data_IF_576040140841
#
_entry.id   IF_576040140841
#
_cell.length_a   1.000
_cell.length_b   1.000
_cell.length_c   1.000
_cell.angle_alpha   90.00
_cell.angle_beta   90.00
_cell.angle_gamma   90.00
#
_symmetry.space_group_name_H-M   'P 1'
#
loop_
_entity.id
_entity.type
_entity.pdbx_description
1 polymer ?
#
# COMPACT_ATOMS: atom_id res chain seq x y z
N UNK A 1 13.38 -28.95 -26.15
CA UNK A 1 13.77 -27.65 -25.72
C UNK A 1 13.13 -26.69 -26.04
N UNK A 2 12.42 -26.25 -24.92
CA UNK A 2 11.75 -25.54 -24.55
C UNK A 2 11.90 -23.69 -24.49
N UNK A 3 12.08 -23.24 -25.93
CA UNK A 3 12.67 -21.96 -26.19
C UNK A 3 11.94 -20.77 -24.92
N UNK A 4 12.66 -20.05 -24.29
CA UNK A 4 11.92 -18.90 -23.60
C UNK A 4 11.15 -17.71 -24.19
N UNK A 5 10.28 -17.38 -23.80
CA UNK A 5 9.12 -16.74 -24.81
C UNK A 5 10.48 -15.19 -24.68
N UNK A 6 10.91 -14.15 -25.02
CA UNK A 6 11.16 -13.18 -24.75
C UNK A 6 10.51 -11.87 -24.38
N UNK A 7 10.83 -11.15 -23.19
CA UNK A 7 9.81 -10.06 -23.11
C UNK A 7 9.38 -9.03 -24.26
N UNK A 8 8.36 -8.89 -23.82
CA UNK A 8 7.58 -7.91 -25.08
C UNK A 8 7.97 -6.24 -24.90
N UNK A 9 8.16 -5.89 -26.11
CA UNK A 9 8.62 -4.64 -25.58
C UNK A 9 7.85 -3.57 -25.21
N UNK A 10 6.39 -3.95 -25.45
CA UNK A 10 5.01 -3.15 -24.51
C UNK A 10 4.45 -4.33 -24.03
N UNK A 11 4.80 -4.32 -22.54
CA UNK A 11 4.07 -5.68 -21.38
C UNK A 11 2.73 -4.74 -21.68
N UNK A 12 1.31 -5.91 -21.29
CA UNK A 12 0.70 -5.65 -20.75
C UNK A 12 0.65 -5.84 -19.42
N UNK A 13 0.72 -4.37 -18.39
CA UNK A 13 0.62 -4.62 -17.03
C UNK A 13 -0.48 -4.40 -16.01
N UNK A 14 -0.34 -5.47 -14.94
CA UNK A 14 -1.39 -5.45 -13.72
C UNK A 14 -0.95 -4.26 -13.66
N UNK A 15 -1.56 -3.49 -12.60
CA UNK A 15 -1.38 -2.30 -11.33
C UNK A 15 -2.36 -2.44 -10.27
N UNK A 16 -1.88 -2.90 -9.11
CA UNK A 16 -2.66 -2.98 -8.42
C UNK A 16 -2.34 -2.52 -6.97
N UNK A 17 -2.77 -2.45 -5.46
CA UNK A 17 -2.01 -1.90 -4.58
C UNK A 17 -2.68 -2.40 -3.19
N UNK A 18 -2.43 -1.47 -1.76
CA UNK A 18 -2.96 -1.78 -0.78
C UNK A 18 -3.69 -0.64 -0.47
N UNK A 19 -3.53 0.64 -1.21
CA UNK A 19 -4.08 1.99 -0.35
C UNK A 19 -5.81 2.10 -1.02
N UNK A 20 -5.94 1.41 -2.00
CA UNK A 20 -7.14 1.22 -2.53
C UNK A 20 -7.17 2.36 -4.13
N UNK A 21 -8.58 2.71 -4.32
CA UNK A 21 -8.56 3.34 -5.33
C UNK A 21 -8.10 4.92 -4.84
N UNK A 22 -8.30 6.22 -6.04
CA UNK A 22 -7.64 7.66 -5.85
C UNK A 22 -8.20 7.81 -4.30
N UNK A 23 -7.31 8.37 -3.42
CA UNK A 23 -8.06 8.83 -1.92
C UNK A 23 -6.95 9.21 -1.55
N UNK A 24 -7.28 10.15 -0.08
CA UNK A 24 -5.99 10.64 0.60
C UNK A 24 -5.42 9.93 0.97
N UNK A 25 -5.30 8.41 1.47
CA UNK A 25 -4.26 7.22 1.16
C UNK A 25 -3.39 7.10 0.18
N UNK A 26 -4.08 7.11 -1.25
CA UNK A 26 -3.53 6.54 -2.45
C UNK A 26 -3.76 7.74 -3.78
N UNK A 27 -3.12 9.00 -3.15
CA UNK A 27 -3.19 9.90 -3.94
C UNK A 27 -1.81 9.83 -5.27
N UNK A 28 -1.53 8.78 -5.50
CA UNK A 28 -0.46 8.87 -6.63
C UNK A 28 -0.56 7.85 -7.42
N UNK A 29 -2.16 6.40 -7.28
CA UNK A 29 -2.03 5.38 -8.20
C UNK A 29 -2.07 5.88 -9.83
N UNK A 30 -3.62 7.30 -9.49
CA UNK A 30 -4.05 7.85 -10.86
C UNK A 30 -3.04 7.76 -11.60
N UNK A 31 -2.58 8.85 -11.02
CA UNK A 31 -1.00 9.63 -12.11
C UNK A 31 -0.39 8.49 -12.18
N UNK A 32 0.32 7.99 -11.82
CA UNK A 32 1.22 6.66 -11.71
C UNK A 32 0.76 6.15 -13.64
N UNK A 33 -0.46 5.36 -12.87
CA UNK A 33 -1.22 4.56 -14.20
C UNK A 33 -1.00 5.46 -15.37
N UNK A 34 -1.57 7.02 -15.42
CA UNK A 34 -1.87 7.64 -16.53
C UNK A 34 -0.50 7.85 -17.11
N UNK A 35 0.64 7.81 -16.49
CA UNK A 35 2.15 7.90 -16.83
C UNK A 35 2.63 6.68 -17.45
N UNK A 36 2.12 5.56 -17.54
CA UNK A 36 2.27 4.38 -17.55
C UNK A 36 1.88 4.06 -18.64
N UNK A 37 0.90 4.63 -19.52
CA UNK A 37 0.05 4.55 -20.69
C UNK A 37 0.66 5.69 -21.39
N UNK A 38 0.96 6.98 -21.22
CA UNK A 38 0.37 7.72 -21.47
C UNK A 38 2.33 8.33 -22.15
N UNK A 39 3.00 7.92 -21.45
CA UNK A 39 4.54 8.37 -21.40
C UNK A 39 4.99 6.37 -22.46
N UNK A 40 4.76 5.16 -21.90
CA UNK A 40 5.54 4.25 -22.28
C UNK A 40 4.81 3.40 -23.00
N UNK A 41 3.19 4.21 -23.15
CA UNK A 41 2.76 3.70 -24.26
C UNK A 41 2.13 2.10 -24.19
N UNK A 42 1.79 1.46 -22.33
CA UNK A 42 1.66 0.31 -22.25
C UNK A 42 0.46 -0.01 -21.91
N UNK A 43 -0.10 -1.25 -21.99
CA UNK A 43 -1.39 -1.41 -21.79
C UNK A 43 -1.54 -1.44 -20.17
N UNK A 44 -2.19 -0.93 -19.76
CA UNK A 44 -2.95 -1.14 -18.07
C UNK A 44 -3.67 -1.43 -17.91
N UNK A 45 -3.76 -2.62 -17.00
CA UNK A 45 -5.17 -3.25 -16.26
C UNK A 45 -4.90 -2.86 -15.06
N UNK A 46 -6.48 -2.33 -14.08
CA UNK A 46 -5.81 -2.24 -12.73
C UNK A 46 -7.27 -3.23 -12.04
N UNK A 47 -7.01 -3.94 -11.31
CA UNK A 47 -7.35 -4.34 -10.01
C UNK A 47 -6.72 -4.44 -8.66
N UNK A 48 -7.76 -3.72 -7.79
CA UNK A 48 -7.02 -2.91 -6.68
C UNK A 48 -8.27 -3.17 -5.43
N UNK A 49 -7.73 -3.51 -4.27
CA UNK A 49 -9.04 -3.39 -3.27
C UNK A 49 -9.54 -2.40 -3.05
N UNK A 50 -11.19 -2.49 -3.02
CA UNK A 50 -12.12 -1.28 -2.50
C UNK A 50 -11.79 -0.39 -1.27
N UNK A 51 -10.39 -0.71 -0.88
CA UNK A 51 -10.70 0.29 0.65
C UNK A 51 -9.35 0.14 1.19
N UNK A 52 -8.33 0.83 2.10
CA UNK A 52 -7.13 0.01 2.25
C UNK A 52 -6.98 -0.82 3.26
N UNK A 53 -5.79 -1.48 2.86
CA UNK A 53 -5.61 -2.91 3.60
C UNK A 53 -4.10 -2.43 3.93
N UNK A 54 -3.89 -1.75 3.97
CA UNK A 54 -1.99 -1.27 4.84
C UNK A 54 -2.02 -2.50 5.69
N UNK A 55 -0.91 -2.65 6.33
CA UNK A 55 -0.22 -4.16 7.07
C UNK A 55 -0.67 -5.03 7.36
N UNK A 56 -1.16 -5.21 6.21
CA UNK A 56 -2.20 -7.17 5.82
C UNK A 56 -1.06 -7.97 5.46
N UNK A 57 0.28 -7.74 5.19
CA UNK A 57 1.20 -8.78 4.21
C UNK A 57 0.83 -9.11 3.29
N UNK A 58 0.86 -10.32 3.50
CA UNK A 58 0.79 -11.21 2.04
C UNK A 58 -0.71 -12.48 2.56
N UNK A 59 -1.40 -11.96 3.03
CA UNK A 59 -2.62 -12.30 3.34
C UNK A 59 -3.46 -12.48 2.43
N UNK A 60 -4.34 -13.69 2.10
CA UNK A 60 -5.44 -14.01 0.84
C UNK A 60 -6.66 -14.09 1.75
N UNK A 61 -7.57 -13.88 1.57
CA UNK A 61 -8.93 -14.04 2.19
C UNK A 61 -9.37 -15.19 1.31
N UNK A 62 -9.67 -15.95 2.19
CA UNK A 62 -9.87 -17.72 1.81
C UNK A 62 -11.25 -18.31 2.39
N UNK A 63 -12.33 -17.50 3.25
CA UNK A 63 -12.79 -17.76 3.66
C UNK A 63 -14.35 -16.85 3.44
N UNK A 64 -13.63 -15.30 2.67
CA UNK A 64 -14.96 -14.49 2.40
C UNK A 64 -15.14 -14.90 0.71
N UNK A 65 -16.49 -14.64 0.40
CA UNK A 65 -16.90 -14.36 -1.03
C UNK A 65 -16.37 -12.75 -1.36
N UNK A 66 -15.42 -13.02 -2.83
CA UNK A 66 -15.26 -11.49 -3.10
C UNK A 66 -16.10 -11.15 -4.02
N UNK A 67 -16.74 -9.68 -3.51
CA UNK A 67 -17.25 -8.96 -4.22
C UNK A 67 -16.53 -8.13 -5.30
N UNK A 68 -17.36 -7.66 -6.66
CA UNK A 68 -15.99 -6.73 -7.54
C UNK A 68 -16.95 -5.41 -7.87
N UNK A 69 -16.48 -4.34 -8.28
CA UNK A 69 -17.12 -3.61 -8.91
C UNK A 69 -16.63 -2.45 -9.77
N UNK A 70 -17.08 -2.22 -11.09
CA UNK A 70 -16.32 -1.38 -11.77
C UNK A 70 -16.19 0.35 -11.50
N UNK A 71 -14.90 0.56 -11.25
CA UNK A 71 -14.69 2.10 -11.22
C UNK A 71 -14.39 2.60 -12.37
N UNK A 72 -14.76 3.92 -12.58
CA UNK A 72 -14.29 5.14 -14.11
C UNK A 72 -13.36 6.01 -13.89
N UNK A 73 -12.32 6.22 -13.21
CA UNK A 73 -12.12 7.32 -12.58
C UNK A 73 -11.73 8.52 -13.64
N UNK A 74 -12.11 9.55 -13.15
CA UNK A 74 -11.74 11.05 -14.03
C UNK A 74 -11.33 12.17 -13.30
N UNK A 75 -10.95 13.00 -14.03
CA UNK A 75 -10.18 14.39 -13.34
C UNK A 75 -8.49 14.37 -13.84
N UNK A 76 -7.70 15.33 -13.03
CA UNK A 76 -6.84 15.39 -13.43
C UNK A 76 -5.78 14.43 -12.10
N UNK A 77 -6.52 13.90 -10.55
CA UNK A 77 -6.22 13.51 -9.52
C UNK A 77 -6.51 12.35 -9.37
N UNK A 78 -8.25 11.88 -10.42
CA UNK A 78 -8.83 10.49 -10.39
C UNK A 78 -9.61 10.48 -8.96
N UNK A 79 -10.10 11.50 -7.88
CA UNK A 79 -11.16 11.56 -7.28
C UNK A 79 -12.26 11.76 -7.23
N UNK A 80 -12.04 11.89 -8.59
CA UNK A 80 -13.68 11.62 -9.61
C UNK A 80 -14.11 10.77 -10.40
N UNK A 81 -15.47 10.37 -10.60
CA UNK A 81 -15.44 8.83 -11.27
C UNK A 81 -17.15 8.45 -11.31
N UNK A 82 -17.21 7.30 -11.65
CA UNK A 82 -18.70 6.41 -11.77
C UNK A 82 -18.28 5.24 -11.03
N UNK A 83 -18.85 4.63 -9.75
CA UNK A 83 -18.54 3.24 -9.79
C UNK A 83 -19.85 2.84 -10.03
N UNK A 84 -19.96 1.42 -10.57
CA UNK A 84 -20.94 0.15 -11.30
C UNK A 84 -20.51 -0.72 -10.82
N UNK A 85 -21.73 -1.37 -10.62
CA UNK A 85 -21.81 -3.06 -10.20
C UNK A 85 -21.72 -3.56 -11.67
N UNK A 86 -21.91 -3.23 -13.00
CA UNK A 86 -21.94 -3.81 -14.13
C UNK A 86 -20.91 -2.99 -15.02
N UNK A 87 -20.45 -3.70 -15.75
CA UNK A 87 -19.45 -3.60 -16.54
C UNK A 87 -19.73 -2.24 -17.48
N UNK A 88 -19.50 -1.36 -18.42
CA UNK A 88 -19.80 -0.63 -19.42
C UNK A 88 -19.09 -0.01 -19.92
N UNK A 89 -19.49 -0.11 -21.22
CA UNK A 89 -18.43 1.01 -22.35
C UNK A 89 -17.94 2.86 -21.40
N UNK A 90 -16.47 2.76 -21.98
CA UNK A 90 -15.99 4.16 -21.39
C UNK A 90 -16.75 5.09 -22.38
N UNK A 91 -16.94 6.41 -21.25
CA UNK A 91 -17.45 7.56 -21.62
C UNK A 91 -16.54 8.60 -21.94
N UNK A 92 -16.59 9.56 -22.26
CA UNK A 92 -16.02 10.66 -22.98
C UNK A 92 -14.91 11.27 -21.44
N UNK A 93 -13.43 11.28 -21.63
CA UNK A 93 -12.44 11.35 -20.71
C UNK A 93 -12.47 10.41 -19.63
N UNK A 94 -12.93 9.18 -19.69
CA UNK A 94 -12.43 8.27 -18.67
C UNK A 94 -10.99 7.18 -19.56
N UNK A 95 -10.32 6.86 -19.72
CA UNK A 95 -9.33 6.21 -20.06
C UNK A 95 -8.83 4.45 -19.85
N UNK A 96 -9.94 4.09 -18.85
CA UNK A 96 -9.76 2.64 -18.42
C UNK A 96 -11.16 2.63 -17.54
N UNK A 97 -11.19 0.93 -17.74
CA UNK A 97 -11.98 0.22 -16.44
C UNK A 97 -10.97 -0.02 -15.16
N UNK A 98 -11.14 0.29 -14.07
CA UNK A 98 -10.45 -0.15 -13.43
C UNK A 98 -12.00 -1.25 -11.87
N UNK A 99 -11.15 -2.25 -11.75
CA UNK A 99 -11.94 -3.37 -10.71
C UNK A 99 -11.64 -3.23 -9.36
N UNK A 100 -12.49 -2.90 -8.75
CA UNK A 100 -12.39 -2.75 -7.55
C UNK A 100 -12.98 -4.39 -6.64
N UNK A 101 -12.36 -5.04 -5.63
CA UNK A 101 -12.72 -5.82 -5.16
C UNK A 101 -12.56 -6.18 -3.44
N UNK A 102 -13.21 -6.39 -2.50
CA UNK A 102 -13.65 -6.63 -1.52
C UNK A 102 -12.24 -7.27 -0.61
N UNK A 103 -11.48 -8.37 -1.69
CA UNK A 103 -10.17 -8.68 -0.93
C UNK A 103 -9.16 -8.05 -0.51
N UNK A 104 -8.15 -8.69 -0.12
CA UNK A 104 -6.72 -8.00 0.53
C UNK A 104 -5.88 -8.12 -1.01
N UNK A 105 -4.58 -7.27 -1.00
CA UNK A 105 -4.13 -6.88 -2.56
C UNK A 105 -3.92 -8.82 -2.58
N UNK A 106 -2.59 -9.40 -2.23
CA UNK A 106 -2.59 -11.10 -2.67
C UNK A 106 -3.93 -11.31 -3.28
N UNK A 107 -4.92 -11.38 -2.95
CA UNK A 107 -6.64 -11.57 -3.48
C UNK A 107 -6.46 -11.43 -4.67
N UNK A 108 -6.28 -10.04 -4.57
CA UNK A 108 -6.64 -8.99 -5.67
C UNK A 108 -5.46 -9.23 -7.08
N UNK A 109 -4.57 -9.47 -7.02
CA UNK A 109 -3.22 -10.14 -7.73
C UNK A 109 -3.74 -10.99 -8.45
N UNK A 110 -4.15 -12.23 -7.57
CA UNK A 110 -4.36 -13.65 -8.23
C UNK A 110 -5.65 -14.01 -8.69
N UNK A 111 -6.79 -12.94 -8.24
CA UNK A 111 -8.23 -12.90 -9.08
C UNK A 111 -7.83 -12.56 -10.64
N UNK A 112 -6.81 -10.95 -10.22
CA UNK A 112 -6.51 -10.68 -11.81
C UNK A 112 -6.01 -11.34 -12.53
N UNK A 113 -4.76 -12.25 -12.34
CA UNK A 113 -3.85 -12.84 -12.97
C UNK A 113 -4.66 -14.63 -13.50
N UNK A 114 -5.69 -14.62 -12.98
CA UNK A 114 -6.27 -16.24 -13.21
C UNK A 114 -7.68 -16.55 -13.48
N UNK A 115 -8.39 -15.27 -13.19
CA UNK A 115 -9.39 -15.26 -13.62
C UNK A 115 -10.02 -14.08 -14.49
N UNK A 116 -9.95 -13.10 -14.57
CA UNK A 116 -9.96 -11.45 -14.87
C UNK A 116 -9.40 -11.87 -16.47
N UNK A 117 -8.04 -11.93 -16.54
CA UNK A 117 -6.86 -11.71 -17.13
C UNK A 117 -6.23 -12.94 -17.55
N UNK A 118 -6.30 -14.56 -17.39
CA UNK A 118 -5.81 -15.45 -17.65
C UNK A 118 -4.68 -15.23 -18.70
N UNK A 119 -3.55 -15.36 -18.59
CA UNK A 119 -2.34 -15.55 -19.62
C UNK A 119 -2.11 -14.46 -20.39
N UNK A 120 -2.97 -13.27 -20.07
CA UNK A 120 -2.85 -11.71 -20.90
C UNK A 120 -2.09 -10.69 -20.06
N UNK A 121 -1.29 -10.92 -18.95
CA UNK A 121 -0.21 -9.78 -17.87
C UNK A 121 0.89 -10.87 -18.56
N UNK A 122 1.42 -9.38 -18.47
CA UNK A 122 2.95 -9.30 -18.82
C UNK A 122 4.21 -9.51 -17.52
N UNK A 123 3.72 -8.46 -16.97
CA UNK A 123 3.88 -7.55 -15.67
C UNK A 123 3.23 -7.33 -14.69
N UNK A 124 3.03 -7.39 -13.45
CA UNK A 124 2.81 -7.17 -12.43
C UNK A 124 3.29 -5.71 -11.64
N UNK A 125 2.38 -4.46 -10.87
CA UNK A 125 2.93 -3.86 -10.46
C UNK A 125 2.25 -3.46 -9.07
N UNK A 126 2.72 -3.23 -7.91
CA UNK A 126 2.12 -3.23 -7.09
C UNK A 126 2.20 -1.57 -6.29
N UNK A 127 1.72 -0.62 -5.80
CA UNK A 127 1.96 1.23 -5.78
C UNK A 127 1.73 1.49 -6.51
N UNK A 128 1.84 2.99 -6.38
CA UNK A 128 3.06 3.23 -5.35
C UNK A 128 2.36 3.26 -4.25
N UNK A 129 2.81 2.89 -3.36
CA UNK A 129 2.20 2.83 -1.64
C UNK A 129 2.94 4.21 -1.11
N UNK A 130 1.63 4.77 -0.70
CA UNK A 130 2.15 6.44 0.09
C UNK A 130 2.80 5.89 1.51
N UNK A 131 3.40 5.18 1.53
CA UNK A 131 5.03 5.23 2.71
C UNK A 131 5.91 4.48 1.72
N UNK A 132 7.38 3.98 2.68
CA UNK A 132 8.09 3.62 2.18
C UNK A 132 7.50 1.57 2.79
N UNK A 133 8.48 1.16 1.76
CA UNK A 133 8.61 -0.57 2.51
C UNK A 133 9.92 -1.15 2.33
N UNK A 134 10.84 -0.35 2.96
CA UNK A 134 12.30 -0.49 3.04
C UNK A 134 12.32 -0.73 4.60
N UNK A 135 13.54 -1.79 4.82
CA UNK A 135 13.63 -2.87 5.94
C UNK A 135 12.77 -4.24 6.46
N UNK A 136 13.37 -4.90 6.71
CA UNK A 136 12.63 -6.39 7.32
C UNK A 136 11.15 -5.96 7.86
N UNK A 137 11.07 -5.32 9.00
CA UNK A 137 10.16 -5.23 9.27
C UNK A 137 8.36 -4.26 8.55
N UNK A 138 9.21 -3.37 7.98
CA UNK A 138 7.44 -3.12 7.28
C UNK A 138 7.72 -3.80 5.75
N UNK A 139 8.99 -4.35 5.32
CA UNK A 139 8.69 -5.41 4.05
C UNK A 139 7.92 -6.74 4.19
N UNK A 140 7.44 -7.16 5.79
CA UNK A 140 7.14 -8.33 6.05
C UNK A 140 5.62 -7.85 6.40
N UNK A 141 5.58 -6.29 6.44
CA UNK A 141 3.64 -6.34 6.83
C UNK A 141 3.43 -5.63 5.35
N UNK A 142 4.26 -5.33 4.64
CA UNK A 142 3.24 -4.60 3.95
C UNK A 142 2.40 -5.53 2.59
N UNK A 143 0.91 -4.76 2.11
CA UNK A 143 0.17 -5.49 1.33
C UNK A 143 0.92 -5.09 -0.14
N UNK A 144 1.61 -3.56 -0.45
CA UNK A 144 2.45 -3.88 -1.76
C UNK A 144 3.22 -4.61 -2.15
N UNK A 145 4.18 -5.25 -0.79
CA UNK A 145 4.83 -6.51 -1.57
C UNK A 145 4.34 -7.56 -1.11
N UNK A 146 3.19 -7.73 -0.73
CA UNK A 146 1.67 -8.96 -0.70
C UNK A 146 1.79 -9.25 -1.66
N UNK A 147 1.22 -8.46 -2.51
CA UNK A 147 0.74 -8.54 -4.12
C UNK A 147 1.61 -9.27 -5.03
N UNK A 148 2.60 -8.64 -4.56
CA UNK A 148 4.09 -9.05 -5.71
C UNK A 148 4.34 -10.44 -5.58
N UNK A 149 4.69 -10.89 -4.13
CA UNK A 149 4.78 -11.75 -3.47
C UNK A 149 3.78 -13.03 -4.18
N UNK A 150 2.75 -12.48 -4.19
CA UNK A 150 1.36 -13.78 -4.22
C UNK A 150 1.68 -13.72 -6.16
N UNK A 151 2.19 -13.00 -6.70
CA UNK A 151 1.83 -13.06 -8.32
C UNK A 151 3.40 -13.34 -8.75
N UNK A 152 4.66 -13.57 -7.94
CA UNK A 152 6.17 -14.21 -8.30
C UNK A 152 5.46 -15.37 -7.45
N UNK A 153 4.46 -16.12 -7.06
CA UNK A 153 4.21 -17.11 -6.79
C UNK A 153 3.67 -18.24 -7.66
N UNK A 154 2.62 -17.03 -8.73
CA UNK A 154 2.32 -17.27 -9.67
C UNK A 154 3.39 -17.44 -11.19
N UNK A 155 4.61 -17.19 -10.87
CA UNK A 155 5.37 -16.89 -11.95
C UNK A 155 5.17 -15.43 -12.56
N UNK A 156 4.62 -14.70 -12.07
CA UNK A 156 4.71 -13.01 -13.07
C UNK A 156 5.87 -12.24 -12.21
N UNK A 157 6.76 -11.56 -13.71
CA UNK A 157 7.37 -10.34 -12.93
C UNK A 157 6.25 -9.82 -12.23
N UNK A 158 7.29 -9.08 -11.05
CA UNK A 158 6.77 -7.70 -10.12
C UNK A 158 7.31 -7.10 -9.68
N UNK A 159 7.06 -5.51 -9.55
CA UNK A 159 7.83 -4.76 -8.92
C UNK A 159 6.98 -4.01 -7.89
N UNK A 160 7.06 -3.63 -6.51
CA UNK A 160 6.96 -3.20 -5.87
C UNK A 160 7.35 -2.13 -5.76
N UNK A 161 6.12 -0.70 -5.75
CA UNK A 161 6.53 0.79 -5.69
C UNK A 161 6.18 1.68 -4.75
N UNK A 162 6.95 2.26 -3.91
CA UNK A 162 6.39 2.73 -2.40
C UNK A 162 7.32 3.79 -2.53
N UNK A 163 6.54 5.05 -2.01
CA UNK A 163 6.94 6.66 -1.87
C UNK A 163 7.27 6.80 -0.48
N UNK A 164 8.74 6.82 0.47
CA UNK A 164 8.78 7.02 1.83
C UNK A 164 8.61 8.46 1.96
N UNK A 165 7.27 8.80 2.76
CA UNK A 165 7.15 10.42 2.95
C UNK A 165 8.43 10.67 4.26
N UNK A 166 9.35 11.51 4.15
CA UNK A 166 10.09 12.39 4.70
C UNK A 166 10.05 13.47 5.48
N UNK A 167 8.50 14.63 4.99
CA UNK A 167 8.18 15.37 5.73
C UNK A 167 7.00 15.64 5.24
N UNK A 168 5.87 16.05 5.79
CA UNK A 168 4.52 16.57 5.69
C UNK A 168 4.55 18.40 5.66
N UNK A 169 3.47 18.65 5.17
CA UNK A 169 2.55 18.02 3.71
C UNK A 169 3.98 17.82 2.53
N UNK A 170 3.42 16.91 1.81
CA UNK A 170 4.32 16.65 0.68
C UNK A 170 4.07 17.63 -0.34
N UNK A 171 5.07 18.25 -0.45
CA UNK A 171 4.76 19.29 -2.17
C UNK A 171 4.07 18.54 -2.62
N UNK A 172 3.45 19.42 -4.16
CA UNK A 172 3.20 18.80 -4.84
C UNK A 172 3.83 18.61 -6.12
N UNK A 173 5.21 19.13 -6.29
CA UNK A 173 5.97 18.93 -7.03
C UNK A 173 6.79 17.78 -7.12
N UNK A 174 6.88 17.40 -5.44
CA UNK A 174 7.98 16.03 -5.00
C UNK A 174 7.44 14.67 -5.85
N UNK A 175 5.80 14.77 -5.85
CA UNK A 175 4.77 13.81 -5.65
C UNK A 175 5.40 13.17 -7.48
N UNK A 176 4.74 14.31 -8.27
CA UNK A 176 5.30 14.65 -9.42
C UNK A 176 6.52 13.90 -10.37
N UNK A 177 7.78 14.41 -9.76
CA UNK A 177 8.74 14.22 -10.05
C UNK A 177 8.89 12.50 -9.34
N UNK A 178 8.50 12.04 -7.71
CA UNK A 178 7.89 10.97 -7.61
C UNK A 178 8.06 9.95 -8.70
N UNK A 179 6.64 9.81 -9.27
CA UNK A 179 5.95 9.73 -10.51
C UNK A 179 6.20 9.23 -11.07
N UNK A 180 6.99 10.55 -11.74
CA UNK A 180 8.16 10.42 -13.49
C UNK A 180 9.38 8.89 -13.08
N UNK A 181 10.20 9.41 -11.75
CA UNK A 181 10.80 8.70 -11.37
C UNK A 181 10.69 7.06 -11.25
N UNK A 182 9.51 6.70 -10.69
CA UNK A 182 8.92 5.61 -10.54
C UNK A 182 8.93 5.04 -12.16
N UNK A 183 7.89 5.80 -13.17
CA UNK A 183 8.25 5.22 -14.18
C UNK A 183 9.55 5.08 -15.40
N UNK A 184 10.08 5.99 -15.40
CA UNK A 184 11.53 5.75 -15.62
C UNK A 184 12.09 4.24 -14.95
N UNK A 185 12.03 4.06 -13.64
CA UNK A 185 12.65 2.94 -12.90
C UNK A 185 12.06 1.52 -13.24
N UNK A 186 10.89 1.85 -13.92
CA UNK A 186 9.95 0.91 -13.63
C UNK A 186 10.27 -0.36 -15.34
N UNK A 187 10.41 1.04 -16.61
CA UNK A 187 10.63 1.01 -17.57
C UNK A 187 12.24 0.33 -17.60
N UNK A 188 13.39 0.82 -17.46
CA UNK A 188 14.65 0.49 -17.10
C UNK A 188 14.98 -1.11 -16.86
N UNK A 189 14.11 -1.36 -15.76
CA UNK A 189 14.04 -2.41 -15.08
C UNK A 189 13.24 -3.53 -15.86
N UNK A 190 12.20 -3.08 -16.54
CA UNK A 190 11.71 -3.90 -17.84
C UNK A 190 12.56 -4.38 -18.68
N UNK A 191 13.33 -3.34 -19.20
CA UNK A 191 13.93 -3.34 -20.27
C UNK A 191 15.27 -4.25 -20.49
N UNK A 192 15.83 -4.35 -19.12
CA UNK A 192 17.26 -5.18 -18.23
C UNK A 192 16.42 -6.25 -17.28
N UNK A 193 15.33 -6.70 -17.50
CA UNK A 193 14.83 -7.54 -16.89
C UNK A 193 16.18 -8.74 -16.20
N UNK A 194 16.18 -8.77 -15.25
CA UNK A 194 17.30 -9.44 -14.15
C UNK A 194 18.88 -9.30 -14.57
N UNK A 195 19.22 -8.41 -15.13
CA UNK A 195 20.47 -8.07 -15.62
C UNK A 195 20.83 -6.98 -14.04
N UNK A 196 20.63 -6.95 -12.99
CA UNK A 196 21.15 -6.45 -11.51
C UNK A 196 22.57 -6.27 -11.19
N UNK A 197 23.75 -6.86 -11.84
CA UNK A 197 25.27 -6.77 -11.59
C UNK A 197 25.76 -8.12 -10.80
N UNK A 198 24.66 -8.92 -10.60
CA UNK A 198 24.77 -10.30 -9.66
C UNK A 198 25.83 -11.40 -10.55
N UNK A 199 26.58 -11.66 -10.34
CA UNK A 199 27.21 -12.86 -10.87
C UNK A 199 26.86 -13.94 -10.34
N UNK A 200 26.29 -14.74 -11.27
CA UNK A 200 26.27 -16.07 -11.00
C UNK A 200 25.51 -16.31 -9.74
N UNK A 201 24.44 -15.52 -9.60
CA UNK A 201 23.22 -15.93 -8.11
C UNK A 201 23.03 -17.50 -8.46
N UNK A 202 22.71 -18.66 -7.74
CA UNK A 202 22.07 -19.70 -8.44
C UNK A 202 20.59 -19.58 -8.40
N UNK A 203 20.15 -18.91 -9.39
CA UNK A 203 18.36 -18.71 -9.03
C UNK A 203 17.91 -19.86 -9.83
N UNK A 204 18.15 -20.83 -9.01
CA UNK A 204 18.07 -22.54 -9.54
C UNK A 204 16.20 -22.92 -9.59
N UNK A 205 15.64 -22.24 -9.07
CA UNK A 205 13.44 -22.59 -8.87
C UNK A 205 13.44 -22.29 -9.70
N UNK A 206 13.21 -22.72 -10.33
CA UNK A 206 11.61 -22.86 -11.46
C UNK A 206 10.25 -23.10 -10.80
N UNK A 207 9.91 -21.68 -10.68
CA UNK A 207 8.37 -22.01 -9.78
C UNK A 207 7.59 -22.76 -11.04
N UNK A 208 7.20 -24.44 -10.85
CA UNK A 208 6.45 -24.47 -12.15
C UNK A 208 4.95 -24.17 -12.18
N UNK A 209 5.06 -23.46 -13.24
CA UNK A 209 3.94 -23.05 -14.38
C UNK A 209 3.90 -22.91 -15.84
N UNK A 210 2.93 -23.73 -16.33
CA UNK A 210 2.75 -23.90 -17.38
C UNK A 210 2.84 -22.88 -18.48
N UNK A 211 2.44 -21.81 -18.17
CA UNK A 211 2.15 -20.62 -18.63
C UNK A 211 2.81 -19.56 -18.45
N UNK A 212 3.62 -18.93 -17.74
CA UNK A 212 4.80 -17.77 -17.41
C UNK A 212 6.43 -18.73 -17.09
N UNK A 213 6.28 -19.48 -16.28
CA UNK A 213 6.95 -19.93 -15.30
C UNK A 213 8.86 -20.23 -16.22
N UNK A 214 8.54 -20.25 -17.48
CA UNK A 214 10.12 -20.35 -18.64
C UNK A 214 10.53 -18.58 -18.45
N UNK A 215 9.82 -18.06 -18.65
CA UNK A 215 10.62 -16.47 -18.06
C UNK A 215 11.50 -16.18 -17.22
N UNK A 216 11.38 -16.85 -16.33
CA UNK A 216 11.36 -16.12 -14.70
C UNK A 216 12.79 -17.44 -14.34
N UNK A 217 12.96 -18.42 -14.99
CA UNK A 217 14.03 -19.46 -14.40
C UNK A 217 15.15 -19.08 -14.38
N UNK A 218 16.07 -18.87 -13.03
CA UNK A 218 17.38 -17.96 -13.21
C UNK A 218 17.18 -16.31 -12.94
N UNK A 219 16.27 -16.24 -12.54
CA UNK A 219 16.34 -13.92 -12.46
C UNK A 219 15.74 -13.94 -11.46
N UNK A 220 15.62 -12.46 -11.33
CA UNK A 220 14.96 -11.81 -10.21
C UNK A 220 13.57 -11.94 -10.42
N UNK A 221 12.63 -12.28 -9.39
CA UNK A 221 11.61 -12.72 -9.53
C UNK A 221 10.64 -11.02 -8.60
N UNK A 222 10.88 -10.42 -8.31
CA UNK A 222 10.66 -9.25 -7.64
C UNK A 222 11.69 -8.10 -7.52
N UNK A 223 11.68 -6.99 -7.85
CA UNK A 223 12.25 -5.56 -7.48
C UNK A 223 11.18 -4.79 -6.80
N UNK A 224 12.01 -4.42 -5.36
CA UNK A 224 11.53 -4.04 -4.39
C UNK A 224 11.96 -2.22 -4.33
N UNK A 225 11.01 -1.45 -4.59
CA UNK A 225 11.63 -0.11 -5.43
C UNK A 225 10.84 1.29 -4.34
N UNK A 226 12.19 1.68 -3.85
CA UNK A 226 11.43 3.14 -2.65
C UNK A 226 12.25 4.28 -2.91
N UNK A 227 11.55 5.21 -3.37
CA UNK A 227 11.74 6.31 -3.38
C UNK A 227 11.66 7.33 -2.19
N UNK A 228 12.84 8.38 -1.58
CA UNK A 228 12.56 9.15 -1.02
C UNK A 228 11.70 10.14 -1.43
N UNK A 229 10.76 10.59 -0.53
CA UNK A 229 10.09 12.27 -1.08
C UNK A 229 10.92 13.14 -1.00
N UNK A 230 11.92 13.59 -1.13
CA UNK A 230 13.03 14.61 -1.28
C UNK A 230 13.12 15.15 -2.59
N UNK A 231 11.90 16.51 -2.68
CA UNK A 231 12.58 17.36 -4.21
C UNK A 231 13.36 17.24 -5.19
N UNK A 232 14.88 18.06 -4.01
CA UNK A 232 16.05 17.73 -4.85
C UNK A 232 16.64 16.65 -5.07
N UNK A 233 16.32 15.50 -4.51
CA UNK A 233 16.97 14.48 -4.79
C UNK A 233 16.26 13.42 -5.94
N UNK A 234 15.31 13.58 -7.01
CA UNK A 234 14.51 12.95 -7.46
C UNK A 234 14.09 14.06 -8.78
N UNK A 235 14.97 15.93 -8.26
CA UNK A 235 15.50 16.19 -9.77
C UNK A 235 16.26 15.19 -10.95
N UNK A 236 16.21 15.12 -11.80
CA UNK A 236 16.93 14.72 -12.64
C UNK A 236 18.19 14.63 -12.93
N UNK A 237 19.35 15.93 -12.21
CA UNK A 237 20.12 15.71 -12.36
C UNK A 237 21.04 15.39 -11.12
N UNK A 238 20.42 15.02 -10.01
CA UNK A 238 20.53 14.57 -8.34
C UNK A 238 20.16 13.71 -8.13
N UNK A 239 19.01 13.26 -9.31
CA UNK A 239 18.87 11.44 -8.82
C UNK A 239 19.61 10.69 -9.27
N UNK A 240 20.17 9.67 -7.93
CA UNK A 240 20.47 8.45 -7.88
C UNK A 240 19.47 7.48 -7.98
N UNK A 241 20.03 6.26 -8.35
CA UNK A 241 18.88 5.14 -8.33
C UNK A 241 20.73 3.95 -8.34
N UNK A 242 20.37 3.62 -7.05
CA UNK A 242 20.96 2.02 -6.57
C UNK A 242 20.44 0.88 -6.03
N UNK A 243 20.97 -0.53 -6.19
CA UNK A 243 20.89 -1.29 -5.82
C UNK A 243 21.24 -1.89 -4.26
N UNK A 244 20.21 -2.39 -3.65
CA UNK A 244 20.14 -2.54 -2.48
C UNK A 244 19.78 -3.88 -1.81
N UNK A 245 20.13 -4.03 -0.37
CA UNK A 245 19.77 -5.19 0.02
C UNK A 245 18.45 -4.78 1.40
N UNK A 246 17.60 -5.73 1.75
CA UNK A 246 17.40 -5.13 2.86
C UNK A 246 17.40 -5.34 3.84
N UNK A 247 17.34 -3.99 4.92
CA UNK A 247 17.92 -3.84 5.89
C UNK A 247 16.92 -4.94 6.96
N UNK A 248 18.01 -5.16 8.12
CA UNK A 248 17.54 -6.26 9.21
C UNK A 248 16.98 -4.95 10.35
N UNK A 249 15.83 -5.32 10.46
CA UNK A 249 15.22 -4.65 12.15
C UNK A 249 13.91 -5.33 12.40
N UNK A 250 13.30 -4.73 13.55
CA UNK A 250 12.37 -5.61 14.00
C UNK A 250 11.67 -4.29 15.14
N UNK A 251 10.28 -4.66 15.47
CA UNK A 251 9.79 -3.63 16.23
C UNK A 251 9.01 -4.27 17.55
N UNK A 252 8.82 -3.77 18.56
CA UNK A 252 8.30 -4.06 20.22
C UNK A 252 6.73 -4.31 20.10
N UNK A 253 6.11 -3.80 21.15
CA UNK A 253 4.71 -3.74 20.95
C UNK A 253 4.32 -2.67 19.77
N UNK A 254 3.27 -3.61 19.16
CA UNK A 254 2.23 -3.15 18.02
C UNK A 254 1.20 -2.31 18.72
N UNK A 255 0.41 -2.80 19.89
CA UNK A 255 -0.29 -2.63 20.48
C UNK A 255 -0.68 -2.26 21.76
N UNK A 256 -1.72 -1.18 21.95
CA UNK A 256 -1.74 -0.66 23.73
C UNK A 256 -3.21 -0.99 24.51
N UNK A 257 -3.23 -1.73 25.64
CA UNK A 257 -4.61 -1.98 26.02
C UNK A 257 -5.12 -0.42 26.35
N UNK A 258 -6.57 -0.54 25.86
CA UNK A 258 -7.36 1.25 25.92
C UNK A 258 -8.22 0.67 27.13
N UNK A 259 -8.54 1.51 28.45
CA UNK A 259 -9.70 1.55 29.93
C UNK A 259 -10.67 1.80 28.88
N UNK A 260 -12.32 1.21 29.76
CA UNK A 260 -13.21 1.38 29.07
C UNK A 260 -13.48 3.45 29.04
N UNK A 261 -13.91 3.55 28.61
CA UNK A 261 -14.96 4.70 28.22
C UNK A 261 -16.25 4.48 28.11
N UNK A 262 -17.01 4.76 29.22
CA UNK A 262 -18.28 4.38 29.41
C UNK A 262 -18.85 5.12 28.27
N UNK A 263 -18.71 5.93 27.88
CA UNK A 263 -19.41 6.74 26.71
C UNK A 263 -19.36 6.54 25.44
N UNK A 264 -18.26 5.60 25.19
CA UNK A 264 -17.84 4.98 23.86
C UNK A 264 -18.58 3.65 23.52
N UNK A 265 -20.03 4.14 22.89
CA UNK A 265 -20.86 3.13 22.31
C UNK A 265 -20.70 2.90 21.18
N UNK A 266 -20.10 1.36 21.24
CA UNK A 266 -20.44 0.72 19.82
C UNK A 266 -20.23 -1.11 19.88
N UNK A 267 -21.75 -1.18 19.67
CA UNK A 267 -22.09 -2.25 19.18
C UNK A 267 -23.49 -2.72 19.23
N UNK A 268 -24.33 -1.89 18.10
CA UNK A 268 -25.89 -2.41 17.90
C UNK A 268 -25.90 -3.26 17.02
N UNK A 269 -25.54 -4.57 17.19
CA UNK A 269 -26.22 -5.59 16.57
C UNK A 269 -27.59 -5.71 16.92
N UNK A 270 -28.71 -5.13 16.25
CA UNK A 270 -30.15 -5.70 15.65
C UNK A 270 -30.51 -5.08 14.39
N UNK A 271 -30.78 -5.85 13.73
CA UNK A 271 -31.69 -5.26 12.49
C UNK A 271 -32.38 -4.07 12.97
N UNK A 272 -32.90 -3.40 11.39
CA UNK A 272 -33.80 -2.39 11.49
C UNK A 272 -35.21 -2.51 12.11
N UNK A 273 -35.60 -2.04 12.99
CA UNK A 273 -36.90 -1.73 13.52
C UNK A 273 -37.11 -0.28 13.39
N UNK A 274 -38.28 -0.31 12.40
CA UNK A 274 -39.11 0.95 12.13
C UNK A 274 -39.31 2.56 13.46
N UNK A 275 -38.54 3.07 13.70
CA UNK A 275 -39.35 4.58 14.43
C UNK A 275 -38.87 5.87 13.49
N UNK A 276 -40.26 6.35 13.07
CA UNK A 276 -39.91 8.00 12.82
C UNK A 276 -39.70 7.89 14.36
N UNK A 277 -38.96 9.44 14.08
CA UNK A 277 -38.81 10.46 15.01
C UNK A 277 -38.02 11.51 14.91
N UNK A 278 -38.60 12.73 14.74
CA UNK A 278 -38.51 14.00 14.30
C UNK A 278 -37.63 14.49 15.16
N UNK A 279 -36.35 15.21 14.71
CA UNK A 279 -35.84 16.27 15.68
C UNK A 279 -36.04 17.86 15.48
N UNK A 280 -35.53 18.53 16.27
CA UNK A 280 -36.18 19.94 16.40
C UNK A 280 -34.92 20.93 16.20
N UNK A 281 -35.25 21.76 15.59
CA UNK A 281 -34.43 23.07 14.99
C UNK A 281 -34.34 23.68 16.45
N UNK A 282 -32.90 24.30 16.51
CA UNK A 282 -32.63 25.42 17.47
C UNK A 282 -31.36 26.07 16.83
N UNK A 283 -31.46 27.16 16.69
CA UNK A 283 -30.60 28.31 16.55
C UNK A 283 -30.30 29.04 17.82
N UNK A 284 -28.61 28.96 17.64
CA UNK A 284 -27.36 29.75 18.52
C UNK A 284 -26.58 30.16 17.93
N UNK A 285 -26.32 31.51 17.58
CA UNK A 285 -24.99 32.29 17.42
C UNK A 285 -24.42 32.21 18.56
N UNK A 286 -22.94 32.03 18.35
CA UNK A 286 -22.12 32.80 19.09
C UNK A 286 -20.43 33.16 17.78
N UNK A 287 -20.33 34.07 17.83
CA UNK A 287 -19.07 34.80 17.08
C UNK A 287 -17.90 34.77 17.46
N UNK A 288 -16.79 34.66 17.12
CA UNK A 288 -15.50 35.04 17.23
C UNK A 288 -14.70 34.91 15.94
N UNK A 289 -14.27 35.90 14.62
CA UNK A 289 -14.10 36.83 15.15
C UNK A 289 -12.52 36.99 14.33
N UNK A 290 -12.75 37.75 13.17
CA UNK A 290 -11.57 37.70 12.14
C UNK A 290 -11.34 39.47 11.78
N UNK A 291 -10.78 39.86 11.70
CA UNK A 291 -10.43 41.59 11.36
C UNK A 291 -9.92 41.28 9.32
N UNK A 292 -10.61 41.28 8.61
CA UNK A 292 -10.87 42.06 7.88
C UNK A 292 -10.47 43.53 6.89
N UNK A 293 -9.46 43.76 6.79
CA UNK A 293 -9.67 45.35 6.19
C UNK A 293 -10.18 45.66 4.99
N UNK A 294 -10.90 46.23 4.97
CA UNK A 294 -12.27 47.12 3.89
C UNK A 294 -11.79 47.24 2.21
N UNK A 295 -12.43 47.15 1.66
CA UNK A 295 -12.45 47.81 0.29
C UNK A 295 -13.93 47.67 -0.19
N UNK A 296 -14.27 49.07 0.28
CA UNK A 296 -15.87 49.56 -0.86
C UNK A 296 -15.77 49.33 -2.31
N UNK A 297 -16.54 49.18 -2.97
CA UNK A 297 -18.40 49.26 -3.16
C UNK A 297 -19.35 48.78 -4.17
N UNK A 298 -20.58 48.39 -3.88
CA UNK A 298 -22.05 48.46 -4.19
C UNK A 298 -22.25 48.37 -5.79
N UNK A 299 -23.41 47.87 -6.57
CA UNK A 299 -24.63 47.40 -6.33
C UNK A 299 -24.97 46.38 -7.29
N UNK A 300 -26.11 45.49 -6.21
CA UNK A 300 -26.60 44.64 -7.40
C UNK A 300 -27.82 45.49 -8.61
N UNK A 301 -28.61 44.34 -9.01
CA UNK A 301 -30.08 44.43 -8.48
C UNK A 301 -30.70 42.99 -8.96
N UNK A 302 -31.62 42.30 -8.31
CA UNK A 302 -32.87 41.82 -8.79
C UNK A 302 -33.50 40.60 -9.39
N UNK A 303 -34.54 40.11 -8.81
CA UNK A 303 -35.16 39.20 -9.04
C UNK A 303 -35.74 38.25 -10.49
N UNK A 304 -35.89 37.02 -10.36
CA UNK A 304 -37.33 37.10 -10.01
C UNK A 304 -37.33 35.29 -10.63
N UNK A 305 -38.03 34.60 -9.43
CA UNK A 305 -39.19 33.31 -9.72
C UNK A 305 -39.04 31.94 -10.45
N UNK A 306 -38.91 31.13 -9.97
CA UNK A 306 -40.20 30.18 -9.80
C UNK A 306 -39.46 29.44 -11.18
N UNK A 307 -39.60 27.65 -11.12
CA UNK A 307 -39.75 26.62 -11.67
C UNK A 307 -38.75 25.55 -11.07
N UNK A 308 -40.14 24.55 -10.39
CA UNK A 308 -39.29 23.42 -9.92
C UNK A 308 -39.40 22.51 -10.73
N UNK A 309 -37.96 21.21 -10.05
CA UNK A 309 -37.58 20.30 -10.84
C UNK A 309 -36.86 19.51 -9.84
N UNK A 310 -37.00 18.15 -9.90
CA UNK A 310 -36.41 17.50 -8.83
C UNK A 310 -34.65 17.25 -8.58
N UNK A 311 -34.32 17.66 -7.22
CA UNK A 311 -32.76 17.79 -7.10
C UNK A 311 -32.44 15.98 -6.41
N UNK A 312 -31.78 15.25 -6.77
CA UNK A 312 -31.63 14.08 -6.18
C UNK A 312 -30.15 14.44 -5.08
N UNK A 313 -30.56 14.07 -3.94
CA UNK A 313 -30.32 14.54 -2.78
C UNK A 313 -28.34 13.63 -2.62
N UNK A 314 -27.93 15.03 -2.51
CA UNK A 314 -26.68 15.31 -2.71
C UNK A 314 -26.35 14.32 -0.90
N UNK A 315 -25.45 13.40 -0.82
CA UNK A 315 -25.32 12.65 0.51
C UNK A 315 -23.91 13.24 0.63
N UNK A 316 -23.66 13.94 1.51
CA UNK A 316 -22.47 14.95 2.21
C UNK A 316 -21.45 13.43 2.90
N UNK A 317 -20.42 13.90 2.55
CA UNK A 317 -19.13 12.50 3.25
C UNK A 317 -19.35 12.31 4.56
N UNK A 318 -19.25 11.46 5.22
CA UNK A 318 -19.11 10.97 6.78
C UNK A 318 -17.81 11.46 7.03
N UNK A 319 -16.99 12.16 7.86
CA UNK A 319 -15.81 12.28 8.51
C UNK A 319 -15.42 11.18 9.07
N UNK A 320 -14.54 10.37 8.03
CA UNK A 320 -14.02 9.05 8.46
C UNK A 320 -12.42 10.27 8.93
N UNK A 321 -11.94 9.70 10.28
CA UNK A 321 -10.33 10.49 10.29
C UNK A 321 -10.06 8.97 9.61
N UNK A 322 -8.67 9.70 9.10
CA UNK A 322 -7.64 9.51 8.12
C UNK A 322 -6.77 8.06 8.63
N UNK A 323 -7.26 7.03 8.27
CA UNK A 323 -5.58 5.80 9.29
C UNK A 323 -4.80 6.01 8.12
N UNK A 324 -3.47 5.90 8.93
CA UNK A 324 -1.94 6.34 8.02
C UNK A 324 -2.16 5.30 7.05
N UNK A 325 -0.87 5.91 5.61
CA UNK A 325 -1.23 5.16 4.67
C UNK A 325 0.13 4.22 4.68
N UNK A 326 -0.34 3.19 4.12
CA UNK A 326 1.24 2.36 4.41
C UNK A 326 1.99 2.19 5.80
N UNK A 327 2.75 0.59 5.69
CA UNK A 327 3.36 0.65 7.17
C UNK A 327 4.58 1.57 7.29
N UNK A 328 5.33 2.53 6.42
CA UNK A 328 6.02 3.58 6.98
C UNK A 328 5.89 5.00 7.33
N UNK A 329 4.25 5.13 6.95
CA UNK A 329 3.59 6.73 7.25
C UNK A 329 4.24 7.21 8.56
N UNK A 330 3.91 8.06 8.77
CA UNK A 330 3.88 8.66 9.52
C UNK A 330 2.55 8.69 10.25
N UNK A 331 1.98 8.56 11.81
CA UNK A 331 0.89 8.30 12.46
C UNK A 331 0.32 9.59 12.35
N UNK A 332 -0.98 10.51 11.88
CA UNK A 332 -1.75 11.47 12.21
C UNK A 332 -1.90 11.54 13.37
N UNK A 333 -1.42 12.53 14.10
CA UNK A 333 -2.42 12.71 15.15
C UNK A 333 -3.58 12.55 15.48
N UNK A 334 -3.81 11.71 16.39
CA UNK A 334 -5.45 12.42 16.56
C UNK A 334 -5.79 13.16 17.23
N UNK A 335 -6.38 14.09 17.44
CA UNK A 335 -6.94 15.13 18.25
C UNK A 335 -7.73 14.58 19.49
N UNK A 336 -6.87 14.52 20.46
CA UNK A 336 -7.73 13.67 21.67
C UNK A 336 -8.47 15.63 22.29
N UNK A 337 -9.90 15.14 22.07
CA UNK A 337 -11.03 15.95 22.83
C UNK A 337 -11.24 15.59 24.05
N UNK A 338 -10.67 16.51 24.94
CA UNK A 338 -10.99 16.25 26.36
C UNK A 338 -12.18 17.06 26.65
N UNK A 339 -13.23 15.82 26.97
CA UNK A 339 -14.32 16.45 27.65
C UNK A 339 -14.27 15.92 29.59
N UNK A 340 -14.48 16.63 30.03
CA UNK A 340 -14.43 16.28 31.76
C UNK A 340 -16.15 16.26 32.08
N UNK A 341 -16.57 15.27 32.13
CA UNK A 341 -17.72 14.84 32.98
C UNK A 341 -17.85 14.46 34.50
N UNK A 342 -17.92 14.70 35.25
CA UNK A 342 -17.36 14.10 36.71
C UNK A 342 -19.26 13.80 37.15
N UNK A 343 -19.42 12.17 37.34
CA UNK A 343 -20.89 11.87 37.71
C UNK A 343 -20.43 10.50 38.17
N UNK A 344 -20.03 10.23 39.58
CA UNK A 344 -21.20 9.40 39.96
C UNK A 344 -21.12 7.75 40.28
N UNK A 345 -20.71 6.91 41.52
CA UNK A 345 -20.16 5.60 41.66
C UNK A 345 -21.98 4.99 41.46
N UNK A 346 -21.36 3.59 40.86
CA UNK A 346 -22.98 2.55 41.18
C UNK A 346 -21.97 1.14 40.35
N UNK A 347 -21.64 0.21 41.06
CA UNK A 347 -21.58 -1.44 40.66
C UNK A 347 -20.59 -1.61 39.82
N UNK A 348 -19.33 -1.67 39.81
CA UNK A 348 -18.19 -2.31 38.77
C UNK A 348 -18.64 -3.57 38.68
N UNK A 349 -19.37 -3.68 37.48
CA UNK A 349 -19.62 -4.82 36.72
C UNK A 349 -18.72 -5.80 35.84
N UNK A 350 -19.04 -6.52 36.03
CA UNK A 350 -17.81 -7.56 34.47
C UNK A 350 -17.68 -6.96 33.23
N UNK A 351 -17.66 -5.21 33.11
CA UNK A 351 -17.42 -4.88 31.46
C UNK A 351 -16.09 -4.50 31.38
N UNK A 352 -15.55 -3.95 32.89
CA UNK A 352 -14.03 -3.76 32.99
C UNK A 352 -12.79 -5.35 33.14
N UNK A 353 -13.79 -6.13 32.43
CA UNK A 353 -12.75 -7.77 32.35
C UNK A 353 -12.75 -7.88 30.38
N UNK A 354 -12.83 -7.29 29.90
CA UNK A 354 -12.59 -7.13 28.39
C UNK A 354 -11.49 -6.93 28.14
N UNK A 355 -10.38 -7.57 27.51
CA UNK A 355 -9.14 -7.74 26.58
C UNK A 355 -9.19 -6.91 25.40
N UNK A 356 -9.44 -5.44 25.54
CA UNK A 356 -9.59 -4.68 24.39
C UNK A 356 -8.35 -3.90 23.84
N UNK A 357 -7.51 -4.00 22.87
CA UNK A 357 -6.14 -3.47 22.37
C UNK A 357 -6.49 -2.70 20.61
N UNK A 358 -5.77 -1.58 20.74
CA UNK A 358 -5.65 -0.83 19.52
C UNK A 358 -4.12 -0.71 19.21
N UNK A 359 -3.98 -0.42 18.09
CA UNK A 359 -2.81 -0.24 17.19
C UNK A 359 -1.88 1.20 17.79
N UNK A 360 -1.00 1.21 18.05
CA UNK A 360 -0.26 2.01 18.83
C UNK A 360 1.09 1.77 19.12
N UNK A 361 1.83 1.31 17.97
CA UNK A 361 2.90 0.66 17.70
C UNK A 361 3.91 2.24 17.57
N UNK A 362 5.38 1.61 18.49
CA UNK A 362 6.59 2.11 18.98
C UNK A 362 7.86 2.26 17.55
N UNK A 363 7.11 2.98 16.62
CA UNK A 363 8.02 3.42 15.58
C UNK A 363 9.05 3.92 15.06
N UNK A 364 9.27 5.17 15.75
CA UNK A 364 10.12 5.99 16.21
C UNK A 364 11.94 5.48 15.08
N UNK A 365 12.37 4.80 16.16
CA UNK A 365 13.41 3.83 15.40
C UNK A 365 13.41 3.70 14.07
N UNK A 366 12.14 2.75 14.01
CA UNK A 366 12.33 2.10 12.84
C UNK A 366 12.21 3.08 11.62
N UNK A 367 11.46 4.46 12.01
CA UNK A 367 10.84 5.33 10.83
C UNK A 367 12.21 6.42 10.85
N UNK A 368 13.00 6.55 11.90
CA UNK A 368 13.95 7.51 12.13
C UNK A 368 15.59 6.87 12.51
N UNK A 369 15.64 6.04 11.57
CA UNK A 369 17.47 5.05 12.36
C UNK A 369 18.31 6.12 12.34
N UNK A 370 18.85 6.04 13.55
CA UNK A 370 20.32 6.83 13.47
C UNK A 370 21.53 6.49 12.37
N UNK A 371 21.63 7.64 11.35
CA UNK A 371 23.01 7.02 10.82
C UNK A 371 23.97 6.06 11.10
N UNK A 372 24.74 5.92 12.21
CA UNK A 372 25.51 5.47 12.24
C UNK A 372 24.90 3.41 12.27
N UNK A 373 23.30 3.39 12.54
CA UNK A 373 22.92 2.13 12.60
C UNK A 373 22.77 1.73 10.74
N UNK A 374 23.33 2.48 10.11
CA UNK A 374 22.73 2.01 8.54
C UNK A 374 24.06 1.22 7.79
N UNK A 375 23.56 0.32 7.63
CA UNK A 375 24.70 -0.26 7.01
C UNK A 375 24.35 0.11 5.35
N UNK A 376 25.72 0.70 4.88
CA UNK A 376 25.60 0.67 3.62
C UNK A 376 25.38 -0.07 2.39
N UNK A 377 24.99 -0.10 1.42
CA UNK A 377 23.65 -0.75 0.36
C UNK A 377 22.61 -1.26 0.84
N UNK A 378 22.11 -1.12 2.06
CA UNK A 378 20.70 -1.34 2.46
C UNK A 378 19.71 -0.53 1.93
N UNK A 379 18.33 -0.96 1.60
CA UNK A 379 17.32 -0.08 1.53
C UNK A 379 16.95 1.03 2.29
N UNK A 380 17.00 0.84 3.46
CA UNK A 380 16.92 1.99 4.27
C UNK A 380 18.07 3.09 4.47
N UNK A 381 19.67 2.54 3.71
CA UNK A 381 20.74 3.71 4.17
C UNK A 381 20.29 4.07 2.68
N UNK A 382 19.97 3.51 1.78
CA UNK A 382 19.63 4.20 0.42
C UNK A 382 18.84 5.28 0.98
N UNK A 383 17.35 5.50 1.03
CA UNK A 383 16.16 5.86 1.58
C UNK A 383 17.05 7.24 2.77
N UNK A 384 17.62 6.89 3.35
CA UNK A 384 18.14 7.65 4.40
C UNK A 384 19.06 8.91 3.44
N UNK A 385 19.63 8.68 2.50
CA UNK A 385 20.25 9.59 1.65
C UNK A 385 19.77 10.00 0.53
N UNK A 386 19.04 9.86 0.44
CA UNK A 386 17.96 10.41 -0.66
C UNK A 386 17.71 9.67 -2.40
N UNK A 387 18.48 8.68 -1.98
CA UNK A 387 18.64 7.63 -3.15
C UNK A 387 17.07 6.94 -3.42
N UNK A 388 16.81 6.29 -4.61
CA UNK A 388 16.24 5.84 -5.08
C UNK A 388 16.51 4.23 -4.67
N UNK A 389 16.02 3.66 -3.69
CA UNK A 389 16.46 2.25 -3.56
C UNK A 389 15.37 0.98 -4.45
N UNK A 390 16.38 0.29 -4.97
CA UNK A 390 15.99 -0.92 -6.20
C UNK A 390 16.52 -2.27 -5.46
N UNK A 391 15.81 -2.97 -4.67
CA UNK A 391 15.93 -3.72 -4.23
C UNK A 391 15.99 -5.61 -4.59
N UNK A 392 16.53 -6.47 -5.57
CA UNK A 392 15.99 -7.57 -5.93
C UNK A 392 15.64 -8.64 -4.92
N UNK A 393 14.26 -9.25 -5.17
CA UNK A 393 14.04 -10.94 -4.07
C UNK A 393 12.98 -11.28 -4.73
N UNK A 394 13.27 -12.72 -3.43
CA UNK A 394 12.62 -13.62 -3.89
C UNK A 394 11.62 -13.97 -3.00
N UNK A 395 10.72 -14.90 -3.59
CA UNK A 395 9.57 -15.43 -3.21
C UNK A 395 9.84 -16.40 -2.23
N UNK A 396 10.45 -16.48 -1.03
CA UNK A 396 11.44 -17.47 -0.28
C UNK A 396 11.35 -17.31 1.18
N UNK A 397 11.43 -17.78 2.31
CA UNK A 397 11.96 -18.05 3.45
C UNK A 397 13.10 -18.31 3.13
N UNK A 398 14.38 -17.23 3.33
CA UNK A 398 15.60 -17.43 4.07
C UNK A 398 15.66 -18.01 5.74
N UNK A 399 16.29 -19.23 5.19
CA UNK A 399 17.05 -19.95 6.78
C UNK A 399 17.78 -19.09 7.36
N UNK A 400 17.78 -19.28 8.45
CA UNK A 400 18.74 -18.56 9.30
C UNK A 400 20.10 -19.17 8.93
N UNK A 401 21.26 -18.08 8.94
CA UNK A 401 22.81 -18.88 8.86
C UNK A 401 22.66 -20.53 9.86
N UNK A 402 23.52 -21.17 8.95
CA UNK A 402 23.74 -22.71 9.35
C UNK A 402 24.25 -22.61 10.45
N UNK A 403 25.36 -21.86 10.62
CA UNK A 403 26.22 -21.63 12.01
C UNK A 403 25.19 -21.24 13.47
N UNK A 404 24.12 -20.60 13.13
CA UNK A 404 23.42 -20.69 14.40
C UNK A 404 22.76 -22.01 14.75
N UNK A 405 22.61 -22.76 13.92
CA UNK A 405 21.96 -23.92 14.44
C UNK A 405 23.02 -24.87 15.61
N UNK A 406 23.02 -24.99 16.89
CA UNK A 406 23.74 -25.91 17.48
C UNK A 406 22.34 -27.13 18.12
N UNK A 407 22.96 -28.27 17.66
CA UNK A 407 21.70 -29.40 17.72
C UNK A 407 22.50 -30.09 19.09
N UNK A 408 22.38 -29.77 20.52
CA UNK A 408 22.81 -30.48 21.46
C UNK A 408 24.05 -29.84 21.97
N UNK A 409 24.00 -29.98 23.02
CA UNK A 409 25.85 -29.78 23.64
C UNK A 409 26.73 -30.81 23.72
N UNK A 410 26.97 -31.26 22.05
CA UNK A 410 28.03 -32.18 22.51
C UNK A 410 29.48 -31.18 21.92
N UNK A 411 30.32 -31.16 22.91
CA UNK A 411 31.48 -30.96 23.04
C UNK A 411 32.54 -32.12 22.36
N UNK A 412 32.25 -32.11 21.06
CA UNK A 412 33.03 -33.35 20.63
C UNK A 412 33.32 -32.94 18.92
N UNK A 413 34.96 -32.53 18.58
CA UNK A 413 35.21 -32.09 17.26
C UNK A 413 34.51 -32.98 16.23
N UNK A 414 34.40 -32.71 15.07
CA UNK A 414 33.51 -33.87 13.85
C UNK A 414 34.81 -33.94 12.89
N UNK A 415 35.01 -35.30 13.26
CA UNK A 415 36.46 -36.33 12.43
C UNK A 415 35.58 -36.26 11.23
N UNK A 416 36.00 -35.44 9.92
CA UNK A 416 35.84 -36.41 8.59
C UNK A 416 34.81 -36.96 8.16
N UNK A 417 33.83 -36.01 7.30
CA UNK A 417 33.65 -37.06 6.03
C UNK A 417 32.01 -37.71 5.82
N UNK A 418 31.23 -37.14 4.77
CA UNK A 418 30.12 -37.27 3.99
C UNK A 418 28.89 -37.54 4.80
N UNK A 419 27.86 -36.63 4.08
CA UNK A 419 26.99 -35.98 4.47
C UNK A 419 25.87 -36.58 5.49
N UNK A 420 24.89 -36.17 6.38
CA UNK A 420 23.90 -35.70 6.49
C UNK A 420 23.92 -34.93 8.10
N UNK A 421 23.40 -33.49 7.62
CA UNK A 421 22.51 -33.27 8.24
C UNK A 421 21.46 -32.94 8.57
N UNK A 422 20.94 -34.34 9.85
CA UNK A 422 19.75 -34.55 9.93
C UNK A 422 19.95 -34.24 11.42
N UNK A 423 19.44 -33.59 12.39
CA UNK A 423 19.60 -33.89 13.99
C UNK A 423 18.11 -34.04 14.37
N UNK A 424 18.01 -35.80 14.93
CA UNK A 424 16.76 -35.89 15.42
C UNK A 424 16.56 -35.67 17.08
N UNK A 425 15.21 -35.07 17.09
CA UNK A 425 14.49 -34.28 18.49
C UNK A 425 14.79 -35.65 19.46
N UNK A 426 15.55 -35.76 20.54
CA UNK A 426 15.13 -36.51 21.72
C UNK A 426 13.74 -35.94 22.02
N UNK A 427 13.43 -37.25 22.00
CA UNK A 427 11.72 -37.33 22.58
C UNK A 427 11.84 -37.43 24.30
#
# INVERSE_FOLDING_TARGET
>A
MSSFKPFPKKPVVLVTNDDGPPSASSPNIYSFVKLLQEQLGWDVRVVIPDCQKSWVGKAYAISDIIDGKYFYPRGPDGLEGEITSEKRPLKEGETMEWILLTGTPATCANIALHNIYPGEIDLVISGPNHGRNSSSAFCLSSGTIGATLSSTLSSYPSIAISYGVVTRPVPPRCLELANETAVEVVQKLWEDWGNDGTPNAPWQYALGSSDGGHRMKGKVQLYNVNLALIEKSLEKENRKVVWTRIARNGYGSLFKTKPLDPNENRWDSAAPKDKKETLPFNNGENSAGIVTIDDEEKPAPTNSAAGQENAPQTQTPSSQTPRPAGPGALPVAAKQEESASKGSGGEKSAEEARLRFFFSPELKRLIFPEEDSLEEGTDSWALFHGAVSVTPLQASFAEAPPESFRFGSESETPATGSGEMVGQWKK
#
